data_IF_802384341577
#
_entry.id   IF_802384341577
#
_cell.length_a   1.000
_cell.length_b   1.000
_cell.length_c   1.000
_cell.angle_alpha   90.00
_cell.angle_beta   90.00
_cell.angle_gamma   90.00
#
_symmetry.space_group_name_H-M   'P 1'
#
loop_
_entity.id
_entity.type
_entity.pdbx_description
1 polymer ?
#
# COMPACT_ATOMS: atom_id res chain seq x y z
N UNK A 1 -67.48 -0.18 -45.48
CA UNK A 1 -67.72 1.05 -46.51
C UNK A 1 -66.64 1.25 -46.83
N UNK A 2 -66.30 1.75 -47.96
CA UNK A 2 -65.37 2.49 -49.04
C UNK A 2 -64.33 2.78 -48.32
N UNK A 3 -63.03 2.74 -49.12
CA UNK A 3 -62.44 2.55 -49.94
C UNK A 3 -61.79 4.46 -50.23
N UNK A 4 -60.48 4.57 -49.99
CA UNK A 4 -59.62 4.72 -51.47
C UNK A 4 -58.83 5.19 -51.34
N UNK A 5 -57.51 4.32 -51.95
CA UNK A 5 -56.73 4.68 -52.76
C UNK A 5 -55.77 6.05 -52.91
N UNK A 6 -54.54 6.20 -53.06
CA UNK A 6 -53.87 6.33 -54.00
C UNK A 6 -53.82 7.18 -55.07
N UNK A 7 -53.27 7.94 -55.65
CA UNK A 7 -51.58 7.99 -56.02
C UNK A 7 -50.29 8.89 -56.34
N UNK A 8 -49.47 8.26 -55.92
CA UNK A 8 -48.21 8.84 -57.31
C UNK A 8 -47.90 10.42 -57.30
N UNK A 9 -46.79 10.58 -57.41
CA UNK A 9 -46.09 10.59 -58.47
C UNK A 9 -44.72 11.48 -57.74
N UNK A 10 -43.41 10.75 -58.05
CA UNK A 10 -42.81 10.50 -59.01
C UNK A 10 -41.76 11.96 -59.82
N UNK A 11 -40.62 11.90 -59.19
CA UNK A 11 -39.49 12.25 -60.08
C UNK A 11 -39.00 13.97 -60.42
N UNK A 12 -37.70 13.80 -59.59
CA UNK A 12 -36.52 14.84 -60.78
C UNK A 12 -35.90 15.14 -59.94
N UNK A 13 -34.76 14.31 -59.48
CA UNK A 13 -33.19 15.01 -60.53
C UNK A 13 -32.56 16.13 -59.98
N UNK A 14 -31.90 16.37 -59.05
CA UNK A 14 -30.19 16.62 -59.78
C UNK A 14 -29.51 16.91 -59.05
N UNK A 15 -28.54 15.99 -58.82
CA UNK A 15 -27.02 16.46 -58.64
C UNK A 15 -26.59 17.97 -57.94
N UNK A 16 -25.92 18.13 -57.36
CA UNK A 16 -24.83 18.51 -56.88
C UNK A 16 -24.20 17.84 -55.96
N UNK A 17 -23.12 17.83 -55.71
CA UNK A 17 -21.94 18.06 -55.18
C UNK A 17 -20.94 17.14 -53.71
N UNK A 18 -20.83 15.89 -54.13
CA UNK A 18 -20.17 15.89 -52.92
C UNK A 18 -18.64 16.66 -52.56
N UNK A 19 -19.03 17.24 -51.94
CA UNK A 19 -17.70 17.72 -51.08
C UNK A 19 -17.11 17.37 -50.17
N UNK A 20 -16.78 15.83 -50.34
CA UNK A 20 -16.48 15.21 -48.93
C UNK A 20 -15.00 15.87 -48.67
N UNK A 21 -15.38 16.81 -47.54
CA UNK A 21 -13.94 17.53 -46.70
C UNK A 21 -13.45 16.36 -45.42
N UNK A 22 -13.00 15.35 -46.33
CA UNK A 22 -12.20 14.92 -45.10
C UNK A 22 -11.95 15.10 -43.54
N UNK A 23 -12.28 15.64 -42.96
CA UNK A 23 -11.73 16.24 -41.39
C UNK A 23 -11.18 15.04 -40.67
N UNK A 24 -9.67 14.81 -41.07
CA UNK A 24 -8.52 14.26 -40.69
C UNK A 24 -8.66 14.70 -39.28
N UNK A 25 -9.20 13.98 -38.10
CA UNK A 25 -9.17 13.64 -36.59
C UNK A 25 -7.90 13.47 -36.26
N UNK A 26 -6.74 14.23 -36.73
CA UNK A 26 -5.72 13.62 -35.98
C UNK A 26 -6.15 13.64 -34.27
N UNK A 27 -5.92 12.35 -33.83
CA UNK A 27 -5.74 11.74 -32.52
C UNK A 27 -4.70 11.75 -32.04
N UNK A 28 -4.16 13.44 -31.30
CA UNK A 28 -3.16 13.52 -30.99
C UNK A 28 -3.25 12.74 -29.68
N UNK A 29 -2.36 11.45 -29.38
CA UNK A 29 -2.20 10.77 -28.03
C UNK A 29 -0.92 11.76 -27.35
N UNK A 30 -1.86 12.26 -26.39
CA UNK A 30 -1.21 12.99 -25.44
C UNK A 30 -0.24 11.76 -24.55
N UNK A 31 0.69 11.77 -25.36
CA UNK A 31 1.61 11.01 -24.14
C UNK A 31 1.59 11.66 -22.76
N UNK A 32 0.69 11.35 -21.67
CA UNK A 32 1.10 12.31 -20.43
C UNK A 32 2.28 11.91 -20.03
N UNK A 33 3.53 12.78 -19.81
CA UNK A 33 4.17 12.36 -19.15
C UNK A 33 4.35 11.39 -18.10
N UNK A 34 4.96 9.78 -18.20
CA UNK A 34 4.93 9.69 -17.30
C UNK A 34 5.78 9.99 -16.06
N UNK A 35 5.45 10.71 -15.25
CA UNK A 35 5.76 11.27 -13.91
C UNK A 35 6.72 10.61 -13.53
N UNK A 36 8.11 9.89 -13.58
CA UNK A 36 8.69 9.42 -12.82
C UNK A 36 9.29 9.95 -11.46
N UNK A 37 8.52 9.27 -10.46
CA UNK A 37 8.69 9.67 -9.00
C UNK A 37 10.24 10.03 -8.57
N UNK A 38 10.46 11.28 -8.86
CA UNK A 38 11.86 11.81 -8.22
C UNK A 38 11.57 10.89 -6.79
N UNK A 39 12.94 10.65 -6.26
CA UNK A 39 12.94 9.91 -5.14
C UNK A 39 12.80 10.69 -4.42
N UNK A 40 12.14 10.89 -2.93
CA UNK A 40 12.29 12.17 -2.31
C UNK A 40 13.84 11.98 -1.78
N UNK A 41 14.38 13.00 -1.57
CA UNK A 41 15.78 13.05 -1.05
C UNK A 41 15.51 12.95 0.54
N UNK A 42 13.78 12.86 1.48
CA UNK A 42 13.73 13.26 2.36
C UNK A 42 12.94 11.84 2.57
N UNK A 43 12.85 10.43 2.00
CA UNK A 43 12.28 9.28 2.22
C UNK A 43 12.46 9.26 3.78
N UNK A 44 11.65 9.32 4.47
CA UNK A 44 12.07 9.12 6.08
C UNK A 44 12.91 7.43 6.42
N UNK A 45 12.15 6.73 5.04
CA UNK A 45 12.47 4.99 5.25
C UNK A 45 14.16 5.26 5.13
N UNK A 46 14.45 4.90 6.10
CA UNK A 46 16.21 4.50 5.90
C UNK A 46 16.90 3.19 5.24
N UNK A 47 15.97 2.30 4.75
CA UNK A 47 16.45 1.23 4.14
C UNK A 47 15.55 1.04 2.49
N UNK A 48 14.47 1.48 2.30
CA UNK A 48 14.10 1.92 0.64
C UNK A 48 13.70 0.27 0.54
N UNK A 49 13.29 -0.36 1.76
CA UNK A 49 13.01 -2.25 1.05
C UNK A 49 11.92 -2.00 2.19
N UNK A 50 11.25 -2.95 1.05
CA UNK A 50 9.84 -3.73 1.76
C UNK A 50 9.95 -5.10 1.87
N UNK A 51 11.56 -5.29 2.19
CA UNK A 51 11.62 -7.19 2.69
C UNK A 51 11.38 -7.38 4.07
N UNK A 52 10.54 -7.83 5.00
CA UNK A 52 10.37 -7.97 6.03
C UNK A 52 11.18 -8.47 6.97
N UNK A 53 12.33 -9.39 6.13
CA UNK A 53 13.46 -9.82 7.02
C UNK A 53 14.57 -9.15 7.02
N UNK A 54 14.91 -8.39 6.01
CA UNK A 54 16.01 -7.03 5.58
C UNK A 54 15.23 -6.08 7.21
N UNK A 55 13.84 -5.55 7.51
CA UNK A 55 13.29 -4.73 8.17
C UNK A 55 13.47 -5.51 9.83
N UNK A 56 13.26 -6.43 10.05
CA UNK A 56 13.49 -6.94 11.61
C UNK A 56 14.86 -7.02 11.62
N UNK A 57 15.59 -7.49 10.47
CA UNK A 57 17.46 -7.99 11.15
C UNK A 57 17.87 -6.21 11.27
N UNK A 58 17.75 -5.24 11.09
CA UNK A 58 18.05 -3.95 10.70
C UNK A 58 17.03 -2.89 12.30
N UNK A 59 16.23 -3.58 12.27
CA UNK A 59 15.37 -2.49 12.95
C UNK A 59 15.16 -3.70 14.76
N UNK A 60 14.00 -4.46 14.29
CA UNK A 60 13.71 -4.92 15.58
C UNK A 60 14.46 -6.34 16.04
N UNK A 61 15.71 -6.83 15.61
CA UNK A 61 16.18 -7.67 16.07
C UNK A 61 17.34 -7.20 17.19
N UNK A 62 17.85 -5.77 17.22
CA UNK A 62 17.91 -4.95 18.53
C UNK A 62 17.95 -5.03 19.75
N UNK A 63 16.51 -5.22 19.80
CA UNK A 63 15.57 -5.44 21.14
C UNK A 63 15.11 -6.90 21.20
N UNK A 64 14.62 -7.70 19.96
CA UNK A 64 13.69 -8.92 20.18
C UNK A 64 15.00 -9.98 20.12
N UNK A 65 16.07 -10.04 20.00
CA UNK A 65 17.31 -11.01 19.13
C UNK A 65 16.95 -11.25 17.68
N UNK A 66 18.32 -11.74 17.02
CA UNK A 66 18.46 -12.50 15.82
C UNK A 66 17.32 -13.38 15.76
N UNK A 67 17.45 -14.47 16.81
CA UNK A 67 16.22 -15.66 17.32
C UNK A 67 15.00 -15.01 17.43
N UNK A 68 14.53 -13.84 17.55
CA UNK A 68 13.52 -13.34 18.16
C UNK A 68 12.54 -14.29 19.55
N UNK A 69 13.68 -14.54 20.18
CA UNK A 69 14.11 -15.27 21.43
C UNK A 69 13.98 -13.96 22.75
N UNK A 70 13.66 -13.05 22.54
CA UNK A 70 13.96 -11.63 23.02
C UNK A 70 14.73 -11.87 24.56
N UNK A 71 14.80 -10.59 25.17
CA UNK A 71 15.70 -10.74 26.09
C UNK A 71 15.22 -10.11 27.88
N UNK A 72 15.77 -10.28 28.39
CA UNK A 72 16.16 -9.70 30.21
C UNK A 72 17.28 -9.21 30.46
N UNK A 73 17.17 -7.94 31.14
CA UNK A 73 17.60 -7.35 31.78
C UNK A 73 18.07 -6.13 31.80
N UNK A 74 18.46 -5.52 31.59
CA UNK A 74 18.28 -3.60 31.75
C UNK A 74 16.49 -3.22 31.42
N UNK A 75 16.23 -3.85 30.54
CA UNK A 75 14.60 -4.46 29.93
C UNK A 75 14.13 -5.36 29.57
N UNK A 76 13.13 -5.71 29.46
CA UNK A 76 12.51 -6.39 29.34
C UNK A 76 11.35 -6.67 27.79
N UNK A 77 12.02 -7.34 26.99
CA UNK A 77 12.30 -7.56 25.31
C UNK A 77 10.94 -8.63 25.01
N UNK A 78 10.11 -8.87 25.13
CA UNK A 78 9.37 -10.09 24.74
C UNK A 78 9.97 -11.19 23.90
N UNK A 79 9.35 -12.02 24.30
CA UNK A 79 9.80 -12.89 22.61
C UNK A 79 8.83 -12.92 21.88
N UNK A 80 9.23 -12.95 20.46
CA UNK A 80 8.43 -12.96 19.04
C UNK A 80 8.22 -14.77 18.66
N UNK A 81 9.43 -15.58 19.10
CA UNK A 81 9.42 -16.72 18.79
C UNK A 81 8.00 -17.71 18.85
N UNK A 82 7.36 -18.55 18.50
CA UNK A 82 6.38 -19.67 19.07
C UNK A 82 5.46 -18.69 19.41
N UNK A 83 5.13 -17.61 19.83
CA UNK A 83 4.22 -16.56 20.49
C UNK A 83 2.86 -16.69 20.19
N UNK A 84 2.13 -16.94 20.81
CA UNK A 84 0.51 -17.15 20.46
C UNK A 84 -0.17 -15.74 19.80
N UNK A 85 0.54 -14.95 20.98
CA UNK A 85 -0.13 -13.69 20.79
C UNK A 85 -0.35 -12.77 19.07
N UNK A 86 0.71 -13.41 18.52
CA UNK A 86 1.01 -13.19 17.10
C UNK A 86 -0.42 -13.53 16.25
N UNK A 87 -1.51 -14.54 16.53
CA UNK A 87 -2.47 -15.05 15.89
C UNK A 87 -3.51 -13.89 15.57
N UNK A 88 -3.44 -12.64 15.99
CA UNK A 88 -3.96 -11.57 15.18
C UNK A 88 -2.97 -11.23 14.61
N UNK A 89 -3.06 -10.80 13.31
CA UNK A 89 -2.10 -9.78 12.61
C UNK A 89 -2.16 -8.10 12.84
N UNK A 90 -3.46 -7.88 12.96
CA UNK A 90 -4.18 -6.69 13.10
C UNK A 90 -3.27 -6.11 14.46
N UNK A 91 -3.39 -6.76 15.42
CA UNK A 91 -2.98 -6.49 16.62
C UNK A 91 -1.13 -6.08 16.79
N UNK A 92 -0.76 -7.08 15.88
CA UNK A 92 0.53 -7.02 16.09
C UNK A 92 0.83 -5.80 14.98
N UNK A 93 0.31 -5.51 13.94
CA UNK A 93 0.66 -3.94 13.05
C UNK A 93 -0.15 -2.66 14.12
N UNK A 94 -1.39 -3.26 15.12
CA UNK A 94 -1.41 -1.47 15.25
C UNK A 94 -0.50 -1.29 16.77
N UNK A 95 0.54 -2.51 17.12
CA UNK A 95 1.98 -2.65 18.21
C UNK A 95 2.47 -1.61 17.44
N UNK A 96 3.03 -1.92 16.02
CA UNK A 96 4.14 -1.15 15.30
C UNK A 96 3.71 0.28 14.91
N UNK A 97 2.63 0.39 14.59
CA UNK A 97 2.00 1.49 14.51
C UNK A 97 1.97 2.31 15.32
N UNK A 98 1.58 1.90 16.86
CA UNK A 98 1.48 3.39 17.83
C UNK A 98 2.35 2.68 18.61
N UNK A 99 3.44 2.21 18.73
CA UNK A 99 4.24 1.46 20.04
C UNK A 99 3.53 1.09 21.06
N UNK A 100 3.61 0.22 21.87
CA UNK A 100 3.63 -0.55 23.05
C UNK A 100 4.47 -0.38 24.49
N UNK A 101 4.07 -0.07 25.58
CA UNK A 101 4.95 0.10 26.45
C UNK A 101 6.27 1.12 26.61
N UNK A 102 7.74 0.19 25.95
CA UNK A 102 9.08 1.02 26.05
C UNK A 102 9.13 0.51 24.55
N UNK A 103 8.51 -0.28 23.79
CA UNK A 103 8.80 -0.22 22.34
C UNK A 103 7.64 0.56 21.56
N UNK A 104 9.09 1.82 20.65
CA UNK A 104 8.43 2.56 20.07
C UNK A 104 7.27 2.66 19.02
N UNK A 105 7.00 3.35 18.98
CA UNK A 105 6.24 3.77 17.61
C UNK A 105 6.69 3.61 16.06
N UNK A 106 6.22 2.90 15.25
CA UNK A 106 7.20 3.06 13.66
C UNK A 106 6.14 3.84 13.00
N UNK A 107 4.99 3.35 13.14
CA UNK A 107 3.89 4.56 11.98
C UNK A 107 4.03 6.07 12.39
N UNK A 108 4.30 6.28 10.69
CA UNK A 108 4.70 7.99 10.14
C UNK A 108 4.10 8.80 10.88
N UNK A 109 2.69 8.86 11.03
CA UNK A 109 2.02 9.65 11.99
C UNK A 109 2.22 9.59 13.67
N UNK A 110 3.16 9.19 14.34
CA UNK A 110 3.58 8.64 15.53
C UNK A 110 4.47 8.91 16.28
N UNK A 111 5.73 9.07 15.23
CA UNK A 111 6.75 9.57 15.17
C UNK A 111 6.92 10.66 16.53
N UNK A 112 6.98 10.27 17.40
CA UNK A 112 7.24 11.85 18.66
C UNK A 112 8.53 11.64 19.24
N UNK A 113 9.22 12.85 19.25
CA UNK A 113 10.44 13.33 19.42
C UNK A 113 11.36 12.55 20.24
N UNK A 114 12.37 11.62 19.08
CA UNK A 114 13.67 10.63 20.14
C UNK A 114 14.36 12.02 19.82
N UNK A 115 15.95 11.61 20.67
CA UNK A 115 16.89 12.16 20.10
C UNK A 115 17.42 11.47 19.20
N UNK A 116 17.24 12.27 18.36
CA UNK A 116 17.55 11.86 16.57
C UNK A 116 16.04 11.72 15.66
N UNK A 117 16.71 11.16 14.25
CA UNK A 117 15.71 11.10 13.57
C UNK A 117 14.49 9.46 14.18
N UNK A 118 13.23 9.57 14.01
CA UNK A 118 12.30 8.63 14.26
C UNK A 118 12.19 7.72 13.10
N UNK A 119 13.22 6.47 13.57
CA UNK A 119 13.05 5.22 12.03
C UNK A 119 11.00 5.48 12.58
N UNK A 120 10.75 5.52 11.15
CA UNK A 120 9.41 5.30 10.94
C UNK A 120 9.51 3.82 9.47
N UNK A 121 8.20 3.65 9.65
CA UNK A 121 8.31 1.99 8.35
C UNK A 121 7.13 3.07 8.01
N UNK A 122 6.97 2.64 6.46
CA UNK A 122 4.95 2.91 5.76
C UNK A 122 4.30 1.32 5.92
N UNK A 123 2.58 1.75 5.88
CA UNK A 123 2.54 0.76 5.86
C UNK A 123 2.78 -0.38 5.32
N UNK A 124 3.25 -0.47 4.02
CA UNK A 124 4.30 -1.68 3.03
C UNK A 124 5.00 -2.63 3.77
N UNK A 125 6.01 -1.37 4.64
CA UNK A 125 6.80 -2.18 5.42
C UNK A 125 6.39 -2.65 6.69
N UNK A 126 5.36 -1.82 7.10
CA UNK A 126 4.86 -2.76 8.13
C UNK A 126 4.38 -4.19 8.19
N UNK A 127 3.71 -3.99 7.18
CA UNK A 127 2.66 -5.08 6.61
C UNK A 127 3.54 -6.23 6.66
N UNK A 128 5.16 -6.18 5.76
CA UNK A 128 6.16 -7.21 5.50
C UNK A 128 6.63 -7.62 6.69
N UNK A 129 6.89 -6.64 7.27
CA UNK A 129 7.61 -7.32 8.53
C UNK A 129 7.03 -7.87 9.57
N UNK A 130 5.55 -7.51 9.57
CA UNK A 130 4.61 -8.69 10.58
C UNK A 130 4.37 -9.85 10.35
N UNK A 131 4.16 -9.70 8.35
CA UNK A 131 4.28 -11.00 7.74
C UNK A 131 5.58 -12.31 8.12
N UNK A 132 6.44 -11.50 7.83
CA UNK A 132 7.86 -12.24 8.09
C UNK A 132 8.08 -13.03 9.41
N UNK A 133 7.41 -12.16 10.42
CA UNK A 133 7.80 -12.69 12.12
C UNK A 133 6.59 -13.42 11.86
N UNK A 134 5.24 -13.92 11.54
CA UNK A 134 4.44 -14.39 11.94
C UNK A 134 4.14 -15.99 11.40
N UNK A 135 5.59 -16.12 9.99
CA UNK A 135 5.85 -17.36 9.70
C UNK A 135 6.92 -17.45 9.47
N UNK A 136 7.94 -16.90 10.50
CA UNK A 136 9.19 -17.55 10.76
C UNK A 136 9.64 -17.66 12.38
N UNK A 137 10.84 -18.11 12.41
CA UNK A 137 10.52 -18.18 14.37
C UNK A 137 10.05 -19.01 14.94
N UNK A 138 9.56 -19.85 14.17
CA UNK A 138 8.90 -21.15 14.91
C UNK A 138 6.73 -20.93 14.75
N UNK A 139 6.71 -19.37 14.50
CA UNK A 139 5.73 -18.97 13.74
C UNK A 139 4.70 -19.22 12.22
N UNK A 140 3.76 -19.95 12.16
CA UNK A 140 3.27 -20.56 10.93
C UNK A 140 1.74 -20.36 10.98
N UNK A 141 1.52 -18.75 10.65
CA UNK A 141 0.28 -18.02 10.36
C UNK A 141 0.66 -18.12 9.19
N UNK A 142 -0.95 -18.36 8.38
CA UNK A 142 -1.12 -17.95 6.80
C UNK A 142 -1.93 -17.23 6.53
N UNK A 143 -2.78 -16.44 7.11
CA UNK A 143 -3.60 -15.26 7.26
C UNK A 143 -2.64 -13.89 7.20
N UNK A 144 -1.84 -13.36 6.02
CA UNK A 144 -0.85 -12.36 5.91
C UNK A 144 -1.94 -11.23 5.75
N UNK A 145 -1.30 -9.82 6.41
CA UNK A 145 -1.95 -8.26 6.48
C UNK A 145 -1.02 -7.55 5.21
N UNK A 146 -2.15 -6.88 4.55
CA UNK A 146 -1.89 -5.85 3.26
C UNK A 146 -1.55 -5.10 3.77
N UNK A 147 -0.57 -4.22 2.99
CA UNK A 147 -0.64 -2.70 2.95
C UNK A 147 -1.83 -1.91 2.95
N UNK A 148 -2.71 -2.24 2.78
CA UNK A 148 -4.04 -1.52 2.64
C UNK A 148 -4.62 -1.34 3.85
N UNK A 149 -4.65 -2.83 4.38
CA UNK A 149 -5.31 -3.18 5.79
C UNK A 149 -4.48 -2.41 6.86
N UNK A 150 -3.03 -2.41 6.70
CA UNK A 150 -2.52 -1.53 7.75
C UNK A 150 -2.15 0.03 7.56
N UNK A 151 -2.79 0.76 6.30
CA UNK A 151 -3.49 2.14 6.12
C UNK A 151 -4.60 2.37 7.46
N UNK A 152 -5.68 1.44 6.77
CA UNK A 152 -6.68 1.59 7.41
C UNK A 152 -6.73 1.64 9.17
N UNK A 153 -5.64 0.85 9.23
CA UNK A 153 -5.63 0.58 10.80
C UNK A 153 -5.13 1.55 11.54
N UNK A 154 -3.96 2.57 10.67
CA UNK A 154 -3.29 3.67 10.95
C UNK A 154 -4.25 4.93 11.19
N UNK A 155 -5.44 4.84 9.66
CA UNK A 155 -6.40 5.88 9.95
C UNK A 155 -7.17 5.39 11.03
N UNK A 156 -7.99 4.53 11.50
CA UNK A 156 -8.72 4.18 12.62
C UNK A 156 -8.12 4.72 14.01
N UNK A 157 -6.98 4.38 13.73
CA UNK A 157 -6.31 4.71 15.24
C UNK A 157 -5.86 5.97 15.56
N UNK A 158 -6.70 7.33 15.14
CA UNK A 158 -6.71 8.44 15.30
C UNK A 158 -8.30 8.98 15.23
#
# INVERSE_FOLDING_TARGET
MKTRTSPSAAKRCLRAGIVITGLLTVAALIDAPTRAAVPSIFDPTPFGTTDGRQIYEHICQGCHMPDAGGAVGAGHYPALANDPTLVSRQYMALTLLKGRRNMPAFGVKHAIGFVGPPVTLSSAQIAAVVNYVRTHFGNHYKDMITAAEVATLDEAAH
#
